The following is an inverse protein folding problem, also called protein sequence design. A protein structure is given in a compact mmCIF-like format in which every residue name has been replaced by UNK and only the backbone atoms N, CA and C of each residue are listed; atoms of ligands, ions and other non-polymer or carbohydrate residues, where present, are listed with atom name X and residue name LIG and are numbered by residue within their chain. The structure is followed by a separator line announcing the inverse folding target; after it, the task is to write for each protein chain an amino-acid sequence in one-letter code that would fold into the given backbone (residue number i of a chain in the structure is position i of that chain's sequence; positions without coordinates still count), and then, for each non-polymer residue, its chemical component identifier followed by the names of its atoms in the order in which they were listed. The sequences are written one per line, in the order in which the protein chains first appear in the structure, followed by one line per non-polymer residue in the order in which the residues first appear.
data_IF_550385494981
#
_entry.id   IF_550385494981
#
_cell.length_a   1.000
_cell.length_b   1.000
_cell.length_c   1.000
_cell.angle_alpha   90.00
_cell.angle_beta   90.00
_cell.angle_gamma   90.00
#
_symmetry.space_group_name_H-M   'P 1'
#
loop_
_entity.id
_entity.type
_entity.pdbx_description
1 polymer ?
#
# COMPACT_ATOMS: atom_id res chain seq x y z
N UNK A 1 0.91 -29.83 19.13
CA UNK A 1 1.56 -29.54 18.14
C UNK A 1 0.09 -28.97 17.28
N UNK A 2 0.25 -27.73 17.20
CA UNK A 2 -0.73 -26.67 16.09
C UNK A 2 -0.10 -27.30 14.74
N UNK A 3 -1.03 -28.04 14.00
CA UNK A 3 -0.51 -28.05 12.74
C UNK A 3 -0.38 -26.92 12.27
N UNK A 4 1.02 -26.71 11.22
CA UNK A 4 1.35 -25.19 10.50
C UNK A 4 0.02 -24.97 9.69
N UNK A 5 -0.37 -24.42 10.08
CA UNK A 5 -1.31 -23.57 9.10
C UNK A 5 -0.85 -22.93 8.08
N UNK A 6 -1.17 -24.03 6.19
CA UNK A 6 -0.58 -23.44 5.28
C UNK A 6 -1.11 -22.73 4.71
N UNK A 7 -0.92 -21.18 3.82
CA UNK A 7 -1.55 -20.77 2.96
C UNK A 7 -1.12 -20.54 1.35
N UNK A 8 -1.73 -20.63 0.50
CA UNK A 8 -1.43 -20.91 -0.86
C UNK A 8 -1.31 -19.64 -1.15
N UNK A 9 -0.21 -19.06 -2.48
CA UNK A 9 0.39 -17.82 -2.47
C UNK A 9 -0.96 -17.04 -3.45
N UNK A 10 -1.75 -17.80 -4.24
CA UNK A 10 -3.03 -17.58 -5.18
C UNK A 10 -3.75 -17.25 -4.69
N UNK A 11 -4.07 -17.76 -2.89
CA UNK A 11 -5.21 -17.69 -2.54
C UNK A 11 -6.26 -16.38 -2.25
N UNK A 12 -7.30 -16.14 -3.18
CA UNK A 12 -7.82 -14.71 -3.29
C UNK A 12 -7.84 -14.36 -1.89
N UNK A 13 -8.33 -14.81 -0.87
CA UNK A 13 -9.30 -14.71 0.42
C UNK A 13 -7.60 -14.20 1.38
N UNK A 14 -6.89 -14.08 0.95
CA UNK A 14 -5.02 -13.22 1.34
C UNK A 14 -4.58 -12.39 0.58
N UNK A 15 -3.84 -11.70 1.30
CA UNK A 15 -3.67 -10.39 0.78
C UNK A 15 -1.83 -10.47 1.33
N UNK A 16 -0.87 -10.66 0.70
CA UNK A 16 0.29 -11.17 1.32
C UNK A 16 1.39 -9.72 1.00
N UNK A 17 2.22 -9.37 1.60
CA UNK A 17 3.48 -8.32 1.46
C UNK A 17 4.72 -9.07 2.21
N UNK A 18 5.93 -8.07 1.99
CA UNK A 18 7.01 -8.15 2.77
C UNK A 18 7.01 -6.87 3.61
N UNK A 19 7.95 -6.82 4.12
CA UNK A 19 8.45 -5.37 4.75
C UNK A 19 9.41 -5.39 4.19
N UNK A 20 9.67 -3.82 3.21
CA UNK A 20 10.57 -3.44 2.51
C UNK A 20 11.00 -2.26 2.44
N UNK A 21 11.56 -1.60 1.67
CA UNK A 21 11.75 0.04 1.08
C UNK A 21 11.90 0.40 -0.21
N UNK A 22 11.25 1.16 -0.87
CA UNK A 22 11.79 1.55 -2.16
C UNK A 22 12.76 1.43 -2.30
N UNK A 23 13.58 1.70 -3.78
CA UNK A 23 14.44 2.41 -4.29
C UNK A 23 14.75 3.69 -3.99
N UNK A 24 12.97 4.57 -4.58
CA UNK A 24 13.02 6.12 -4.69
C UNK A 24 12.66 6.05 -3.20
N UNK A 25 12.62 7.61 -2.88
CA UNK A 25 12.24 8.14 -1.38
C UNK A 25 10.97 9.39 -2.78
N UNK A 26 9.87 8.83 -1.61
CA UNK A 26 8.39 9.53 -2.18
C UNK A 26 7.72 10.45 -0.92
N UNK A 27 7.02 11.28 -1.68
CA UNK A 27 6.67 12.45 -0.52
C UNK A 27 5.18 12.73 -0.65
N UNK A 28 5.01 12.17 -2.27
CA UNK A 28 2.85 12.07 -2.75
C UNK A 28 2.55 11.18 -2.72
N UNK A 29 3.11 10.14 -3.71
CA UNK A 29 2.86 8.43 -3.48
C UNK A 29 2.41 7.82 -2.12
N UNK A 30 1.09 7.52 -1.83
CA UNK A 30 0.94 6.70 -0.67
C UNK A 30 1.49 5.22 -0.63
N UNK A 31 1.69 5.09 -1.73
CA UNK A 31 2.31 3.11 -1.95
C UNK A 31 3.91 3.39 -1.80
N UNK A 32 4.37 4.53 -1.98
CA UNK A 32 5.53 4.48 -1.84
C UNK A 32 6.09 5.06 -0.77
N UNK A 33 5.34 5.46 0.30
CA UNK A 33 5.14 5.99 1.73
C UNK A 33 5.16 4.84 2.33
N UNK A 34 4.83 3.46 1.72
CA UNK A 34 4.25 2.35 2.83
C UNK A 34 5.77 1.53 2.72
N UNK A 35 5.80 0.86 3.81
CA UNK A 35 7.09 -0.53 3.74
C UNK A 35 6.44 -1.62 3.33
N UNK A 36 4.58 -1.64 3.01
CA UNK A 36 4.44 -3.20 2.57
C UNK A 36 5.00 -3.35 1.03
N UNK A 37 5.90 -3.93 0.81
CA UNK A 37 5.96 -4.71 -0.51
C UNK A 37 4.94 -5.54 -1.30
N UNK A 38 4.34 -5.82 -2.48
CA UNK A 38 3.46 -7.07 -2.91
C UNK A 38 4.56 -7.66 -3.51
N UNK A 39 4.02 -9.18 -3.13
CA UNK A 39 5.10 -10.31 -3.66
C UNK A 39 3.95 -11.46 -4.00
N UNK A 40 2.53 -10.89 -4.27
CA UNK A 40 1.97 -12.08 -5.52
C UNK A 40 1.51 -10.97 -6.19
N UNK A 41 1.18 -11.86 -7.27
CA UNK A 41 0.42 -11.15 -8.50
C UNK A 41 -0.88 -10.49 -8.41
N UNK A 42 -1.17 -11.21 -7.72
CA UNK A 42 -3.09 -10.70 -6.60
C UNK A 42 -2.65 -9.37 -5.69
N UNK A 43 -1.59 -9.10 -5.19
CA UNK A 43 -1.40 -7.63 -4.43
C UNK A 43 -1.36 -6.57 -5.31
N UNK A 44 0.05 -7.12 -6.15
CA UNK A 44 0.40 -6.32 -6.83
C UNK A 44 -0.55 -5.94 -7.92
N UNK A 45 -1.23 -6.26 -8.43
CA UNK A 45 -2.17 -6.30 -9.13
C UNK A 45 -3.47 -4.74 -8.80
N UNK A 46 -3.69 -5.66 -7.55
CA UNK A 46 -4.59 -4.91 -5.90
C UNK A 46 -3.81 -3.39 -5.82
N UNK A 47 -2.59 -3.77 -5.60
CA UNK A 47 -2.00 -2.23 -5.61
C UNK A 47 -2.02 -1.34 -6.75
N UNK A 48 -2.01 -1.41 -7.87
CA UNK A 48 -1.86 -1.10 -8.88
C UNK A 48 -2.76 -0.44 -9.32
N UNK A 49 -4.50 -1.20 -9.33
CA UNK A 49 -5.24 -0.97 -9.82
C UNK A 49 -6.36 0.47 -8.65
N UNK A 50 -5.69 0.22 -7.68
CA UNK A 50 -6.29 1.20 -6.54
C UNK A 50 -5.10 2.58 -6.48
N UNK A 51 -3.61 2.64 -6.90
CA UNK A 51 -3.45 4.10 -7.77
C UNK A 51 -4.49 4.66 -8.62
N UNK A 52 -4.42 3.84 -9.74
CA UNK A 52 -5.29 4.13 -11.07
C UNK A 52 -6.62 4.68 -10.79
N UNK A 53 -7.16 3.99 -9.84
CA UNK A 53 -8.56 4.41 -8.72
C UNK A 53 -8.04 6.15 -7.93
N UNK A 54 -7.04 5.99 -7.01
CA UNK A 54 -6.80 7.46 -6.86
C UNK A 54 -6.33 8.50 -7.27
N UNK A 55 -5.66 8.23 -8.60
CA UNK A 55 -5.25 9.51 -9.76
C UNK A 55 -6.12 9.22 -10.35
N UNK A 56 -7.35 8.73 -10.55
CA UNK A 56 -8.24 9.33 -11.91
C UNK A 56 -9.54 9.83 -11.00
N UNK A 57 -9.35 10.09 -9.38
CA UNK A 57 -10.39 11.00 -8.88
C UNK A 57 -9.91 12.00 -9.00
N UNK A 58 -10.85 13.32 -8.80
CA UNK A 58 -10.27 15.11 -9.31
C UNK A 58 -11.20 15.38 -8.37
N UNK A 59 -9.94 16.62 -7.51
CA UNK A 59 -10.79 17.55 -6.61
C UNK A 59 -10.04 19.17 -7.17
N UNK A 60 -11.12 20.05 -6.50
CA UNK A 60 -10.58 21.09 -6.50
C UNK A 60 -9.93 21.70 -5.92
N UNK A 61 -8.87 22.13 -6.31
CA UNK A 61 -7.47 22.48 -5.45
C UNK A 61 -7.48 24.10 -5.70
N UNK A 62 -7.44 24.96 -5.02
CA UNK A 62 -7.65 26.39 -5.56
C UNK A 62 -7.70 26.90 -6.67
N UNK A 63 -7.59 27.06 -7.92
CA UNK A 63 -7.75 27.95 -8.98
C UNK A 63 -7.82 26.28 -10.01
N UNK A 64 -7.12 25.14 -9.69
CA UNK A 64 -6.80 24.33 -10.18
C UNK A 64 -7.65 23.00 -10.43
N UNK A 65 -7.92 21.75 -11.31
CA UNK A 65 -8.37 20.50 -10.97
C UNK A 65 -7.23 19.49 -10.99
N UNK A 66 -6.91 18.99 -9.49
CA UNK A 66 -5.86 17.53 -9.29
C UNK A 66 -6.06 16.57 -9.05
N UNK A 67 -5.59 15.99 -8.89
CA UNK A 67 -5.40 14.36 -9.05
C UNK A 67 -5.61 13.81 -7.15
N UNK A 68 -6.23 12.56 -7.08
CA UNK A 68 -6.43 12.02 -5.60
C UNK A 68 -5.06 12.12 -4.94
N UNK A 69 -3.78 11.91 -5.60
CA UNK A 69 -2.53 11.70 -5.01
C UNK A 69 -2.39 13.04 -4.38
N UNK A 70 -3.08 14.10 -5.18
CA UNK A 70 -1.92 15.43 -4.88
C UNK A 70 -2.83 15.89 -3.80
N UNK A 71 -4.37 15.84 -3.92
CA UNK A 71 -5.32 16.14 -2.99
C UNK A 71 -5.34 15.50 -1.58
N UNK A 72 -4.94 14.34 -1.06
CA UNK A 72 -4.73 13.39 -0.14
C UNK A 72 -3.13 14.42 0.52
N UNK A 73 -2.23 14.49 -0.46
CA UNK A 73 -0.69 14.96 0.34
C UNK A 73 -1.22 16.02 0.69
N UNK A 74 -1.63 17.41 -0.30
CA UNK A 74 -2.07 18.30 0.22
C UNK A 74 -2.57 18.74 2.00
N UNK A 75 -3.59 17.44 1.93
CA UNK A 75 -4.66 17.23 3.44
C UNK A 75 -3.67 16.74 4.42
N UNK A 76 -2.40 15.86 4.18
CA UNK A 76 -1.84 15.41 4.88
C UNK A 76 -0.37 15.51 5.34
N UNK A 77 0.01 16.36 4.37
CA UNK A 77 1.31 16.60 4.31
C UNK A 77 1.48 18.31 4.50
N UNK A 78 1.73 18.77 5.51
CA UNK A 78 2.22 20.34 6.00
C UNK A 78 3.35 20.98 4.80
N UNK A 79 4.79 20.14 4.15
CA UNK A 79 5.42 20.52 3.52
C UNK A 79 5.18 20.52 2.58
N UNK A 80 3.99 19.94 1.49
CA UNK A 80 3.02 19.70 0.27
C UNK A 80 2.04 21.01 0.06
N UNK A 81 1.65 21.23 1.48
CA UNK A 81 0.70 22.43 1.77
C UNK A 81 1.50 23.56 1.32
N UNK A 82 2.73 23.79 1.66
CA UNK A 82 3.85 25.09 1.49
C UNK A 82 4.24 25.09 -0.09
N UNK A 83 4.48 24.27 -0.77
CA UNK A 83 4.68 23.95 -2.31
C UNK A 83 3.54 24.71 -3.01
N UNK A 84 4.39 25.70 -4.27
CA UNK A 84 2.72 25.64 -5.43
C UNK A 84 2.59 24.78 -5.97
N UNK A 85 1.33 24.53 -6.58
CA UNK A 85 0.46 23.71 -7.10
C UNK A 85 1.55 23.31 -8.37
N UNK A 86 2.27 23.97 -9.09
CA UNK A 86 2.74 23.52 -10.36
C UNK A 86 3.65 22.59 -9.45
N UNK A 87 4.45 22.78 -8.98
CA UNK A 87 5.90 21.85 -8.34
C UNK A 87 4.92 20.90 -7.58
N UNK A 88 4.41 21.14 -7.03
CA UNK A 88 3.62 19.36 -6.60
C UNK A 88 3.01 18.38 -7.42
N UNK A 89 2.64 19.23 -9.05
CA UNK A 89 1.98 18.26 -9.77
C UNK A 89 3.12 17.50 -10.59
N UNK A 90 4.31 18.02 -10.83
CA UNK A 90 5.38 17.61 -11.95
C UNK A 90 5.75 16.41 -10.67
N UNK A 91 6.05 16.73 -9.30
CA UNK A 91 6.41 15.71 -8.46
C UNK A 91 5.46 14.02 -8.23
N UNK A 92 4.54 14.38 -8.10
CA UNK A 92 3.40 13.48 -8.43
C UNK A 92 3.74 12.63 -9.42
N UNK A 93 4.10 13.08 -10.95
CA UNK A 93 3.90 12.52 -12.09
C UNK A 93 5.19 11.71 -12.27
N UNK A 94 6.01 12.87 -11.59
CA UNK A 94 7.57 11.71 -11.63
C UNK A 94 7.69 10.62 -10.39
N UNK A 95 7.27 10.78 -9.65
CA UNK A 95 6.90 9.60 -8.30
C UNK A 95 5.70 8.98 -8.94
N UNK A 96 4.56 9.16 -9.52
CA UNK A 96 3.58 7.89 -10.30
C UNK A 96 4.57 6.80 -11.15
N UNK A 97 5.51 7.48 -11.99
CA UNK A 97 6.51 6.89 -12.95
C UNK A 97 7.35 5.98 -12.15
N UNK A 98 8.11 6.59 -11.01
CA UNK A 98 9.14 5.78 -10.34
C UNK A 98 8.13 5.08 -9.72
N UNK A 99 7.42 4.69 -9.03
CA UNK A 99 6.67 3.47 -8.19
C UNK A 99 5.99 2.62 -9.36
N UNK A 100 5.72 2.95 -10.64
CA UNK A 100 4.66 1.98 -11.02
C UNK A 100 6.19 1.06 -11.97
N UNK A 101 7.32 1.64 -12.38
CA UNK A 101 9.13 1.35 -12.35
C UNK A 101 8.98 0.17 -11.56
N UNK A 102 9.15 0.12 -10.66
CA UNK A 102 9.84 -0.37 -9.31
C UNK A 102 8.46 -1.49 -9.00
N UNK A 103 7.11 -1.52 -9.48
CA UNK A 103 6.19 -2.20 -8.79
C UNK A 103 6.29 -3.39 -9.91
N UNK A 104 6.60 -2.94 -11.30
CA UNK A 104 6.97 -3.43 -11.86
C UNK A 104 8.39 -4.70 -12.51
N UNK A 105 8.95 -4.07 -11.73
CA UNK A 105 10.28 -4.89 -11.63
C UNK A 105 10.35 -5.36 -10.35
N UNK A 106 9.25 -6.39 -9.53
CA UNK A 106 8.92 -6.66 -7.99
C UNK A 106 9.56 -8.05 -8.30
N UNK A 107 10.33 -9.01 -7.69
CA UNK A 107 10.15 -10.69 -7.71
C UNK A 107 9.37 -10.80 -7.25
N UNK A 108 8.64 -11.26 -7.61
CA UNK A 108 7.18 -12.11 -7.18
C UNK A 108 7.41 -13.70 -6.55
N UNK A 109 6.52 -14.14 -5.74
CA UNK A 109 6.16 -15.29 -5.56
C UNK A 109 5.46 -16.30 -6.63
N UNK A 110 5.83 -17.15 -6.66
CA UNK A 110 5.14 -18.81 -7.87
C UNK A 110 3.92 -18.47 -7.47
N UNK A 111 2.99 -18.69 -8.22
CA UNK A 111 1.95 -18.50 -7.77
C UNK A 111 1.53 -19.85 -7.52
N UNK A 112 1.82 -21.04 -7.54
CA UNK A 112 2.04 -22.65 -7.11
C UNK A 112 2.40 -23.01 -5.50
N UNK A 113 3.08 -21.79 -4.81
CA UNK A 113 3.85 -21.93 -3.77
C UNK A 113 2.90 -21.87 -2.45
N UNK A 114 3.38 -22.29 -1.81
CA UNK A 114 2.59 -21.92 0.10
C UNK A 114 3.52 -21.44 1.16
N UNK A 115 3.11 -20.53 1.67
CA UNK A 115 3.57 -19.76 2.88
C UNK A 115 2.84 -20.00 4.31
N UNK A 116 3.61 -20.76 5.02
CA UNK A 116 3.49 -20.93 6.66
C UNK A 116 2.48 -19.68 7.00
N UNK A 117 1.43 -19.61 7.54
CA UNK A 117 0.61 -18.69 7.77
C UNK A 117 0.93 -18.52 9.19
N UNK A 118 1.97 -18.90 10.34
CA UNK A 118 2.70 -18.26 11.40
C UNK A 118 4.41 -17.92 11.15
N UNK A 119 4.58 -17.83 9.75
CA UNK A 119 6.06 -17.25 9.67
C UNK A 119 5.91 -16.03 9.98
N UNK A 120 6.99 -15.39 9.99
CA UNK A 120 7.45 -13.96 10.36
C UNK A 120 8.44 -13.41 8.80
N UNK A 121 7.92 -14.33 7.57
CA UNK A 121 8.95 -13.59 6.38
C UNK A 121 7.87 -12.45 5.75
N UNK A 122 6.39 -12.52 5.76
CA UNK A 122 5.29 -12.08 5.21
C UNK A 122 4.58 -11.22 6.20
N UNK A 123 3.77 -10.69 5.86
CA UNK A 123 2.64 -9.77 6.13
C UNK A 123 0.86 -10.89 5.95
N UNK A 124 0.49 -10.82 6.16
CA UNK A 124 -0.46 -11.70 5.97
C UNK A 124 -1.98 -11.42 6.28
N UNK A 125 -2.94 -10.56 5.44
CA UNK A 125 -3.92 -10.59 5.62
C UNK A 125 -5.11 -11.39 5.06
N UNK A 126 -6.02 -11.26 5.96
CA UNK A 126 -7.30 -12.34 5.32
C UNK A 126 -8.09 -11.16 5.14
N UNK A 127 -8.49 -11.67 3.72
CA UNK A 127 -10.08 -10.64 3.32
C UNK A 127 -10.97 -11.46 3.04
N UNK A 128 -12.11 -10.63 4.23
CA UNK A 128 -13.32 -11.15 4.46
C UNK A 128 -14.34 -10.21 4.06
N UNK A 129 -15.16 -10.94 3.27
CA UNK A 129 -16.75 -10.19 3.20
C UNK A 129 -17.45 -9.56 4.15
N UNK A 130 -17.42 -8.49 4.71
CA UNK A 130 -18.81 -8.32 5.51
C UNK A 130 -19.40 -7.33 4.58
N UNK A 131 -20.77 -7.70 4.44
CA UNK A 131 -21.91 -7.63 4.08
C UNK A 131 -21.75 -6.94 2.54
N UNK A 132 -21.60 -5.22 2.42
CA UNK A 132 -21.39 -4.87 1.39
C UNK A 132 -19.81 -4.60 1.01
N UNK A 133 -18.55 -4.68 2.15
CA UNK A 133 -17.26 -4.09 2.22
C UNK A 133 -16.84 -5.67 2.23
N UNK A 134 -15.12 -5.07 1.86
CA UNK A 134 -14.35 -5.80 2.06
C UNK A 134 -13.20 -5.71 3.27
N UNK A 135 -13.15 -6.51 4.24
CA UNK A 135 -12.30 -6.50 5.61
C UNK A 135 -11.01 -7.04 5.32
N UNK A 136 -10.02 -6.51 5.47
CA UNK A 136 -8.85 -6.94 5.65
C UNK A 136 -8.35 -6.68 7.38
N UNK A 137 -7.98 -7.98 7.94
CA UNK A 137 -7.33 -8.46 9.01
C UNK A 137 -6.29 -9.45 8.97
N UNK A 138 -5.29 -8.69 10.09
CA UNK A 138 -4.03 -9.54 10.30
C UNK A 138 -4.63 -11.17 10.50
N UNK A 139 -3.64 -11.98 9.53
CA UNK A 139 -4.04 -13.37 9.82
C UNK A 139 -2.90 -14.25 10.78
N UNK A 140 -2.32 -13.58 11.26
CA UNK A 140 -1.06 -13.89 12.21
C UNK A 140 -0.58 -12.78 12.75
N UNK A 141 -0.44 -13.27 14.07
CA UNK A 141 0.48 -12.38 15.11
C UNK A 141 1.24 -11.19 15.01
N UNK A 142 2.71 -11.52 14.05
CA UNK A 142 3.08 -10.86 13.50
C UNK A 142 2.56 -9.61 12.33
N UNK A 143 1.91 -10.01 11.67
CA UNK A 143 1.30 -9.23 10.83
C UNK A 143 0.45 -7.98 11.75
N UNK A 144 -0.36 -8.61 12.89
CA UNK A 144 -1.38 -7.91 14.06
C UNK A 144 -0.39 -6.82 14.65
N UNK A 145 0.91 -7.15 14.98
CA UNK A 145 1.71 -6.48 15.63
C UNK A 145 2.42 -5.47 14.33
N UNK A 146 2.79 -5.52 13.53
CA UNK A 146 3.28 -4.46 12.81
C UNK A 146 2.04 -3.63 12.40
N UNK A 147 1.00 -4.23 12.03
CA UNK A 147 -0.46 -2.87 11.83
C UNK A 147 -0.75 -2.16 13.02
N UNK A 148 -0.55 -2.83 14.52
CA UNK A 148 -0.77 -2.22 15.56
C UNK A 148 0.39 -1.03 15.88
N UNK A 149 1.61 -1.37 15.65
CA UNK A 149 2.66 -0.06 15.60
C UNK A 149 2.91 0.95 14.34
N UNK A 150 2.35 0.50 13.06
CA UNK A 150 1.43 1.51 11.86
C UNK A 150 0.39 2.33 12.59
N UNK A 151 -0.66 1.74 13.32
CA UNK A 151 -1.61 2.79 13.66
C UNK A 151 -1.05 3.52 14.57
N UNK A 152 -0.28 3.10 15.60
CA UNK A 152 0.36 3.68 16.78
C UNK A 152 1.09 5.35 16.22
N UNK A 153 2.09 4.69 15.02
CA UNK A 153 2.74 6.27 14.41
C UNK A 153 1.82 6.94 13.45
N UNK A 154 0.71 6.70 12.70
CA UNK A 154 -0.29 7.82 12.66
C UNK A 154 -0.98 8.08 13.86
N UNK A 155 -1.50 8.02 15.19
CA UNK A 155 -1.80 8.59 16.01
C UNK A 155 -0.71 9.10 16.56
N UNK A 156 0.31 8.86 16.31
CA UNK A 156 1.90 9.81 16.93
C UNK A 156 1.89 10.82 15.98
N UNK A 157 1.68 10.94 14.49
CA UNK A 157 2.05 12.08 13.67
C UNK A 157 0.73 13.26 13.76
N UNK A 158 -0.44 12.22 14.37
CA UNK A 158 -1.79 13.70 14.43
C UNK A 158 -1.89 14.07 15.63
N UNK A 159 -0.94 14.17 16.67
CA UNK A 159 -0.59 14.65 17.82
C UNK A 159 0.21 15.77 17.74
#
# INVERSE_FOLDING_TARGET
MSDEEIIKVNDINYAIYKIGKWENDYEINQIGLSNEIPVTKSTLNHVKWSMDEIRSSKFALSDKEVNGFIAISFHLNPKIQEMDVDDVIELEEKEYNNILAELNNLELLDEDDSIPLNGEDYLIYKLEKDCHVTKSTPANEFTRQFHNDELKKIEDALN
#
